data_IF_051642840794
#
_entry.id   IF_051642840794
#
_cell.length_a   1.000
_cell.length_b   1.000
_cell.length_c   1.000
_cell.angle_alpha   90.00
_cell.angle_beta   90.00
_cell.angle_gamma   90.00
#
_symmetry.space_group_name_H-M   'P 1'
#
loop_
_entity.id
_entity.type
_entity.pdbx_description
1 polymer ?
#
# COMPACT_ATOMS: atom_id res chain seq x y z
N UNK A 1 10.81 7.69 3.20
CA UNK A 1 11.48 7.09 2.37
C UNK A 1 11.53 5.62 4.08
N UNK A 2 11.25 4.26 3.25
CA UNK A 2 11.40 2.83 4.13
C UNK A 2 12.63 2.81 4.72
N UNK A 3 12.81 3.12 5.69
CA UNK A 3 14.51 3.04 6.51
C UNK A 3 14.59 2.16 8.54
N UNK A 4 15.48 1.78 8.19
CA UNK A 4 15.73 1.32 9.40
C UNK A 4 16.84 1.68 10.45
N UNK A 5 16.65 1.53 11.56
CA UNK A 5 17.06 2.29 12.61
C UNK A 5 17.41 1.31 13.74
N UNK A 6 17.70 1.82 15.38
CA UNK A 6 18.20 0.85 16.27
C UNK A 6 17.06 1.64 17.44
N UNK A 7 16.46 0.77 18.15
CA UNK A 7 15.80 1.26 19.41
C UNK A 7 16.41 0.27 20.90
N UNK A 8 17.02 0.76 21.34
CA UNK A 8 17.31 -0.13 22.58
C UNK A 8 17.98 -1.35 22.29
N UNK A 9 18.91 -1.35 21.44
CA UNK A 9 19.21 -2.69 20.68
C UNK A 9 18.16 -3.40 19.86
N UNK A 10 16.90 -3.06 19.72
CA UNK A 10 15.82 -3.66 18.72
C UNK A 10 16.64 -3.20 17.40
N UNK A 11 15.95 -4.02 16.30
CA UNK A 11 15.59 -3.24 15.15
C UNK A 11 14.51 -2.27 14.93
N UNK A 12 14.51 -1.27 14.45
CA UNK A 12 13.19 -0.54 14.38
C UNK A 12 13.18 -0.37 12.62
N UNK A 13 12.02 -0.68 12.00
CA UNK A 13 11.87 -0.98 10.67
C UNK A 13 10.59 0.35 10.70
N UNK A 14 10.70 1.33 9.64
CA UNK A 14 9.60 2.31 9.70
C UNK A 14 8.76 1.90 8.37
N UNK A 15 7.89 1.73 8.27
CA UNK A 15 6.80 1.41 6.97
C UNK A 15 5.49 2.21 7.16
N UNK A 16 5.60 3.94 6.61
CA UNK A 16 4.44 4.33 6.66
C UNK A 16 3.34 4.30 5.68
N UNK A 17 4.06 3.39 4.69
CA UNK A 17 3.52 3.48 2.84
C UNK A 17 4.15 4.06 2.24
N UNK A 18 3.60 4.66 1.29
CA UNK A 18 4.03 5.18 0.26
C UNK A 18 3.03 6.60 -0.02
N UNK A 19 3.51 7.54 0.07
CA UNK A 19 2.65 8.84 -0.65
C UNK A 19 0.87 8.48 -0.66
N UNK A 20 0.65 8.53 0.53
CA UNK A 20 -1.03 8.14 0.53
C UNK A 20 -1.74 7.27 -0.25
N UNK A 21 -0.71 6.31 -0.92
CA UNK A 21 -1.18 5.37 -1.83
C UNK A 21 -1.41 3.90 -0.90
N UNK A 22 -1.95 4.01 0.69
CA UNK A 22 -1.93 2.79 0.90
C UNK A 22 -2.34 1.34 0.65
N UNK A 23 -3.20 1.59 0.14
CA UNK A 23 -3.89 -0.01 -0.37
C UNK A 23 -3.21 -0.23 -1.95
N UNK A 24 -2.80 0.68 -2.50
CA UNK A 24 -2.23 0.40 -3.63
C UNK A 24 -0.69 -0.20 -3.27
N UNK A 25 -0.16 0.58 -2.59
CA UNK A 25 1.60 -0.01 -2.10
C UNK A 25 1.75 -0.91 -0.80
N UNK A 26 0.91 -0.81 -0.38
CA UNK A 26 0.76 -1.93 1.17
C UNK A 26 1.84 -3.19 1.09
N UNK A 27 1.65 -4.36 -0.20
CA UNK A 27 2.03 -5.57 -0.46
C UNK A 27 3.51 -5.48 -0.68
N UNK A 28 3.81 -3.79 -1.07
CA UNK A 28 5.14 -3.60 -1.72
C UNK A 28 6.29 -3.31 -0.83
N UNK A 29 5.75 -2.10 0.28
CA UNK A 29 6.14 -1.37 1.40
C UNK A 29 6.52 -2.44 1.99
N UNK A 30 5.57 -3.55 2.74
CA UNK A 30 5.79 -4.83 3.85
C UNK A 30 6.01 -5.87 3.03
N UNK A 31 6.66 -5.92 1.69
CA UNK A 31 7.59 -6.73 1.57
C UNK A 31 9.12 -6.44 1.69
N UNK A 32 9.61 -4.89 1.15
CA UNK A 32 10.94 -4.33 1.32
C UNK A 32 11.41 -4.05 3.30
N UNK A 33 10.24 -3.71 4.00
CA UNK A 33 10.29 -3.68 5.31
C UNK A 33 10.84 -4.95 5.42
N UNK A 34 9.95 -6.51 5.27
CA UNK A 34 10.08 -8.08 5.42
C UNK A 34 11.67 -7.75 5.12
N UNK A 35 11.96 -7.35 4.30
CA UNK A 35 13.92 -7.99 3.57
C UNK A 35 14.58 -7.08 4.75
N UNK A 36 14.51 -5.71 5.33
CA UNK A 36 15.19 -5.12 6.35
C UNK A 36 15.02 -6.05 7.55
N UNK A 37 13.91 -6.65 7.81
CA UNK A 37 13.75 -7.34 8.98
C UNK A 37 14.59 -8.80 8.92
N UNK A 38 14.30 -9.18 7.99
CA UNK A 38 15.21 -10.70 7.64
C UNK A 38 16.93 -10.49 7.68
N UNK A 39 17.20 -8.94 7.50
CA UNK A 39 18.65 -9.07 7.70
C UNK A 39 18.79 -9.46 9.20
N UNK A 40 18.43 -9.55 9.91
CA UNK A 40 18.51 -10.08 11.53
C UNK A 40 18.48 -11.46 11.39
N UNK A 41 18.89 -12.04 12.50
CA UNK A 41 19.07 -13.49 12.56
C UNK A 41 17.63 -13.88 13.45
N UNK A 42 17.37 -12.81 14.19
CA UNK A 42 15.81 -12.96 15.36
C UNK A 42 15.14 -13.48 13.86
N UNK A 43 13.85 -14.18 14.21
CA UNK A 43 12.66 -14.25 13.58
C UNK A 43 11.24 -14.22 14.04
N UNK A 44 11.15 -12.71 15.43
CA UNK A 44 10.62 -12.38 16.12
C UNK A 44 10.12 -11.32 15.81
N UNK A 45 8.61 -10.84 15.42
CA UNK A 45 8.51 -9.52 15.21
C UNK A 45 7.39 -8.85 15.69
N UNK A 46 7.64 -7.51 16.08
CA UNK A 46 6.27 -7.00 17.02
C UNK A 46 5.83 -5.83 15.32
N UNK A 47 4.81 -6.01 15.16
CA UNK A 47 3.92 -4.84 13.69
C UNK A 47 2.96 -4.11 14.41
N UNK A 48 3.42 -2.82 14.22
CA UNK A 48 2.96 -1.62 15.00
C UNK A 48 1.54 -0.62 14.16
N UNK A 49 0.36 -1.31 14.60
CA UNK A 49 -0.55 -0.52 13.53
C UNK A 49 -1.41 -2.08 12.81
N UNK A 50 -3.19 -2.33 12.68
CA UNK A 50 -3.80 -2.85 12.12
C UNK A 50 -4.33 -2.63 10.96
N UNK A 51 -3.77 -1.56 10.16
CA UNK A 51 -4.06 -1.03 8.96
C UNK A 51 -3.88 -2.05 7.62
N UNK A 52 -3.67 -1.75 6.50
CA UNK A 52 -3.73 -2.45 5.26
C UNK A 52 -1.83 -2.35 4.76
N UNK A 53 -1.07 -1.50 5.51
CA UNK A 53 0.42 -1.22 5.90
C UNK A 53 0.55 -2.57 6.67
N UNK A 54 0.02 -2.44 7.94
CA UNK A 54 0.63 -3.20 9.02
C UNK A 54 0.21 -4.89 8.91
N UNK A 55 -1.17 -4.98 7.86
CA UNK A 55 -1.45 -6.23 7.75
C UNK A 55 -0.91 -6.97 6.35
N UNK A 56 -0.78 -6.40 5.58
CA UNK A 56 0.78 -6.70 4.54
C UNK A 56 1.96 -6.91 5.04
N UNK A 57 2.67 -6.41 5.90
CA UNK A 57 3.91 -6.38 6.42
C UNK A 57 3.81 -7.57 7.43
N UNK A 58 2.74 -7.26 8.25
CA UNK A 58 2.81 -9.43 8.58
C UNK A 58 2.88 -10.48 8.19
N UNK A 59 1.97 -10.25 7.06
CA UNK A 59 2.13 -11.30 6.05
C UNK A 59 3.51 -11.60 5.20
N UNK A 60 3.97 -10.72 4.90
CA UNK A 60 5.45 -10.42 4.26
C UNK A 60 6.37 -11.63 5.56
N UNK A 61 6.11 -10.95 6.38
CA UNK A 61 7.10 -11.80 7.63
C UNK A 61 6.85 -12.95 7.85
N UNK A 62 5.42 -13.20 7.91
CA UNK A 62 5.08 -14.72 8.28
C UNK A 62 5.65 -15.52 6.95
N UNK A 63 5.63 -14.84 5.65
CA UNK A 63 6.49 -15.57 4.28
C UNK A 63 7.65 -15.51 4.30
N UNK A 64 8.44 -15.58 5.07
CA UNK A 64 9.99 -15.28 6.09
C UNK A 64 10.15 -15.79 7.10
N UNK A 65 8.91 -16.72 7.57
CA UNK A 65 9.24 -17.28 8.93
C UNK A 65 9.03 -16.57 10.01
N UNK A 66 8.72 -15.56 10.10
CA UNK A 66 8.99 -14.59 11.39
C UNK A 66 7.28 -15.21 12.31
N UNK A 67 7.70 -15.23 13.86
CA UNK A 67 6.37 -15.59 15.01
C UNK A 67 6.25 -13.60 14.82
N UNK A 68 4.65 -13.30 14.27
CA UNK A 68 4.61 -12.00 14.38
C UNK A 68 3.47 -11.59 15.10
N UNK A 69 3.53 -10.54 16.36
CA UNK A 69 2.63 -10.10 16.75
C UNK A 69 2.54 -8.19 16.15
N UNK A 70 0.92 -8.44 15.66
CA UNK A 70 0.67 -6.80 15.71
C UNK A 70 -0.06 -6.22 16.83
N UNK A 71 0.31 -5.16 17.05
CA UNK A 71 -0.19 -4.67 18.11
C UNK A 71 -0.82 -3.40 17.93
N UNK A 72 -1.86 -2.72 18.05
CA UNK A 72 -2.72 -1.87 17.85
C UNK A 72 -3.99 -0.97 18.71
N UNK A 73 -4.36 0.16 18.84
CA UNK A 73 -5.24 0.62 19.34
C UNK A 73 -6.68 0.42 18.39
N UNK A 74 -6.26 0.45 17.48
CA UNK A 74 -7.81 -0.20 16.52
C UNK A 74 -7.02 -0.82 15.22
N UNK A 75 -8.40 -1.70 14.95
CA UNK A 75 -8.02 -3.43 14.47
C UNK A 75 -9.45 -2.90 13.05
N UNK A 76 -9.19 -3.66 12.00
CA UNK A 76 -10.60 -3.87 11.22
C UNK A 76 -11.96 -3.79 11.88
N UNK A 77 -12.91 -3.66 11.37
CA UNK A 77 -13.21 -2.34 10.49
C UNK A 77 -13.25 -0.85 10.86
N UNK A 78 -12.27 -1.04 11.91
CA UNK A 78 -12.41 0.54 12.65
C UNK A 78 -11.04 1.23 12.15
N UNK A 79 -10.36 0.90 11.32
CA UNK A 79 -8.94 1.40 10.70
C UNK A 79 -9.31 2.74 9.61
N UNK A 80 -7.99 3.64 9.40
CA UNK A 80 -8.58 4.65 8.17
C UNK A 80 -8.13 3.45 7.03
N UNK A 81 -7.83 2.29 7.10
CA UNK A 81 -7.44 1.63 5.81
C UNK A 81 -8.89 1.52 5.43
N UNK A 82 -10.16 1.07 6.30
CA UNK A 82 -11.72 1.03 5.99
C UNK A 82 -12.74 2.25 5.65
N UNK A 83 -12.11 2.94 5.66
CA UNK A 83 -12.52 4.38 4.90
C UNK A 83 -11.94 4.77 3.36
N UNK A 84 -10.80 4.24 3.38
CA UNK A 84 -10.98 3.95 1.98
C UNK A 84 -11.92 3.90 0.63
N UNK A 85 -11.64 5.01 -0.43
CA UNK A 85 -12.24 5.09 -1.60
C UNK A 85 -11.33 3.97 -2.89
N UNK A 86 -10.77 2.89 -2.18
CA UNK A 86 -9.99 2.02 -2.45
C UNK A 86 -9.45 1.33 -4.16
N UNK A 87 -8.79 2.06 -4.81
CA UNK A 87 -8.60 1.55 -6.14
C UNK A 87 -7.20 1.47 -6.19
N UNK A 88 -5.82 0.99 -7.04
CA UNK A 88 -4.95 0.96 -7.41
C UNK A 88 -4.55 1.87 -8.65
N UNK A 89 -4.48 2.90 -7.46
CA UNK A 89 -4.10 4.54 -8.00
C UNK A 89 -2.74 4.96 -6.97
N UNK A 90 -1.58 4.45 -7.33
CA UNK A 90 -0.23 4.37 -6.62
C UNK A 90 0.23 5.79 -6.64
N UNK A 91 0.17 6.28 -8.24
CA UNK A 91 0.43 8.00 -7.91
C UNK A 91 -0.70 8.76 -8.11
N UNK A 92 -1.76 8.57 -7.31
CA UNK A 92 -2.37 9.51 -6.95
C UNK A 92 -2.26 11.24 -6.27
N UNK A 93 -2.92 11.47 -6.09
CA UNK A 93 -2.68 13.19 -5.51
C UNK A 93 -1.89 13.95 -4.78
N UNK A 94 -1.79 12.56 -3.59
CA UNK A 94 -1.13 13.12 -2.60
C UNK A 94 0.86 12.94 -2.15
N UNK A 95 1.25 12.76 -3.96
CA UNK A 95 2.96 13.06 -4.03
C UNK A 95 3.40 14.60 -3.81
N UNK A 96 3.55 15.10 -3.06
CA UNK A 96 4.65 16.23 -3.02
C UNK A 96 6.01 15.73 -4.10
N UNK A 97 5.58 16.68 -5.29
CA UNK A 97 6.52 16.64 -6.37
C UNK A 97 8.29 17.30 -6.05
N UNK A 98 8.16 17.69 -5.13
CA UNK A 98 9.17 19.00 -5.14
C UNK A 98 9.76 18.41 -4.22
N UNK A 99 9.27 17.39 -2.95
CA UNK A 99 10.64 16.57 -1.90
C UNK A 99 10.50 15.42 -1.99
N UNK A 100 10.72 14.90 -3.72
CA UNK A 100 11.18 13.67 -4.05
C UNK A 100 12.39 13.69 -4.12
N UNK A 101 13.17 12.82 -3.90
CA UNK A 101 14.54 11.86 -4.23
C UNK A 101 14.95 11.15 -5.26
N UNK A 102 16.03 11.17 -5.79
CA UNK A 102 16.21 9.54 -6.70
C UNK A 102 16.10 8.33 -6.02
N UNK A 103 16.32 8.56 -4.41
CA UNK A 103 16.27 7.13 -3.87
C UNK A 103 14.71 7.24 -3.38
N UNK A 104 14.23 8.22 -3.08
CA UNK A 104 12.50 8.04 -3.10
C UNK A 104 11.87 7.42 -4.26
N UNK A 105 11.99 7.76 -5.90
CA UNK A 105 11.83 7.57 -6.44
C UNK A 105 11.76 5.81 -7.64
N UNK A 106 13.01 5.68 -6.55
CA UNK A 106 13.53 4.11 -7.04
C UNK A 106 12.53 3.15 -6.30
N UNK A 107 12.76 3.62 -4.38
CA UNK A 107 12.04 2.93 -4.42
C UNK A 107 10.06 2.74 -4.38
N UNK A 108 9.77 3.96 -4.53
CA UNK A 108 8.36 3.88 -5.21
C UNK A 108 7.74 2.99 -5.95
N UNK A 109 9.12 3.26 -7.48
CA UNK A 109 8.92 2.36 -8.27
C UNK A 109 9.17 0.44 -8.00
N UNK A 110 9.92 0.19 -7.02
CA UNK A 110 10.03 -1.27 -6.52
C UNK A 110 8.77 -1.66 -5.86
N UNK A 111 8.04 -0.82 -4.87
CA UNK A 111 6.70 -0.76 -4.16
C UNK A 111 6.06 -1.17 -5.04
N UNK A 112 5.74 0.13 -6.03
CA UNK A 112 4.58 -0.38 -7.19
C UNK A 112 4.66 -1.91 -8.21
N UNK A 113 5.92 -2.30 -8.31
CA UNK A 113 6.48 -3.10 -9.06
C UNK A 113 5.63 -4.54 -7.94
N UNK A 114 6.40 -4.60 -6.95
CA UNK A 114 5.58 -5.72 -6.14
C UNK A 114 4.36 -5.85 -5.62
N UNK A 115 3.99 -4.61 -5.54
CA UNK A 115 2.28 -4.27 -5.07
C UNK A 115 1.35 -4.95 -6.07
N UNK A 116 1.76 -4.79 -7.64
CA UNK A 116 0.47 -5.20 -8.32
C UNK A 116 0.79 -6.30 -8.64
N UNK A 117 2.03 -6.87 -9.02
CA UNK A 117 1.74 -7.94 -8.98
C UNK A 117 1.50 -9.47 -7.63
N UNK A 118 1.95 -8.79 -6.54
CA UNK A 118 0.90 -9.84 -5.70
C UNK A 118 -0.50 -9.54 -5.77
N UNK A 119 -0.64 -8.03 -6.11
CA UNK A 119 -2.68 -7.76 -6.14
C UNK A 119 -2.88 -8.44 -7.42
N UNK A 120 -2.31 -8.72 -8.05
CA UNK A 120 -3.40 -9.80 -9.46
C UNK A 120 -3.43 -11.48 -8.56
N UNK A 121 -2.15 -11.86 -7.95
CA UNK A 121 -2.89 -13.13 -7.23
C UNK A 121 -3.83 -13.39 -6.39
N UNK A 122 -4.57 -12.25 -5.95
CA UNK A 122 -5.35 -11.79 -4.83
C UNK A 122 -7.16 -11.45 -5.49
N UNK A 123 -6.91 -11.18 -7.06
CA UNK A 123 -8.40 -10.80 -7.70
C UNK A 123 -8.85 -12.16 -7.19
N UNK A 124 -10.35 -11.74 -6.88
CA UNK A 124 -11.17 -12.96 -6.30
C UNK A 124 -12.10 -11.97 -5.34
N UNK A 125 -13.30 -12.75 -5.42
CA UNK A 125 -14.18 -12.48 -4.10
C UNK A 125 -13.89 -12.69 -3.39
N UNK A 126 -12.94 -13.76 -2.47
CA UNK A 126 -12.09 -13.46 -1.23
C UNK A 126 -11.25 -12.44 -0.58
N UNK A 127 -10.61 -12.03 -1.11
CA UNK A 127 -10.11 -10.92 -1.00
C UNK A 127 -10.92 -9.38 -1.44
N UNK A 128 -11.96 -9.46 -2.24
CA UNK A 128 -13.29 -8.13 -2.58
C UNK A 128 -12.39 -7.51 -3.51
N UNK A 129 -11.30 -8.00 -4.23
CA UNK A 129 -10.14 -7.42 -5.39
C UNK A 129 -10.76 -7.73 -6.58
N UNK A 130 -10.95 -6.83 -7.44
CA UNK A 130 -11.61 -6.77 -9.05
C UNK A 130 -10.81 -6.22 -10.14
N UNK A 131 -11.44 -6.11 -11.02
CA UNK A 131 -10.54 -5.79 -12.13
C UNK A 131 -12.18 -4.70 -12.81
N UNK A 132 -12.59 -3.17 -13.02
CA UNK A 132 -13.25 -2.51 -13.01
C UNK A 132 -12.94 -1.40 -14.63
N UNK A 133 -13.69 -0.75 -14.92
CA UNK A 133 -13.21 -0.01 -16.04
C UNK A 133 -13.52 1.10 -15.35
N UNK A 134 -12.66 1.77 -14.71
CA UNK A 134 -12.87 3.85 -14.49
C UNK A 134 -13.14 4.36 -15.74
N UNK A 135 -13.94 5.02 -15.93
CA UNK A 135 -14.44 5.93 -16.81
C UNK A 135 -13.79 7.59 -16.46
N UNK A 136 -13.69 8.51 -17.85
CA UNK A 136 -13.15 9.92 -17.66
C UNK A 136 -13.58 10.34 -18.78
N UNK A 137 -15.32 11.41 -18.44
CA UNK A 137 -15.98 12.41 -19.36
C UNK A 137 -14.98 13.60 -19.80
N UNK A 138 -14.45 13.79 -20.96
CA UNK A 138 -14.11 14.74 -21.54
C UNK A 138 -14.76 15.40 -22.41
N UNK A 139 -15.02 16.97 -22.64
CA UNK A 139 -15.59 17.87 -24.01
C UNK A 139 -14.84 18.23 -24.58
N UNK A 140 -13.10 17.67 -24.78
CA UNK A 140 -12.26 17.96 -25.92
C UNK A 140 -11.97 16.30 -26.24
N UNK A 141 -11.02 16.19 -27.38
CA UNK A 141 -10.24 15.11 -27.38
C UNK A 141 -8.86 14.96 -26.67
N UNK A 142 -8.49 14.53 -25.98
CA UNK A 142 -7.37 14.20 -25.19
C UNK A 142 -6.24 14.53 -26.08
N UNK A 143 -5.66 15.72 -26.27
CA UNK A 143 -4.03 16.07 -27.24
C UNK A 143 -2.90 15.12 -26.65
N UNK A 144 -2.76 14.13 -27.68
CA UNK A 144 -1.22 13.44 -27.40
C UNK A 144 -0.13 14.30 -26.61
N UNK A 145 0.57 13.81 -26.05
CA UNK A 145 1.57 14.71 -25.74
C UNK A 145 1.26 16.28 -24.99
N UNK A 146 0.31 16.57 -24.65
CA UNK A 146 -0.12 17.09 -23.91
C UNK A 146 -0.13 17.23 -22.20
N UNK A 147 0.84 16.53 -22.01
CA UNK A 147 0.32 16.57 -19.73
C UNK A 147 1.63 17.53 -19.44
N UNK A 148 0.65 18.30 -18.71
CA UNK A 148 1.42 19.15 -17.80
C UNK A 148 2.80 18.54 -16.81
N UNK A 149 3.76 19.34 -17.04
CA UNK A 149 4.57 18.57 -16.04
C UNK A 149 4.70 18.05 -15.17
N UNK A 150 3.78 18.48 -14.18
CA UNK A 150 3.38 17.61 -12.94
C UNK A 150 2.47 16.35 -13.54
N UNK A 151 1.90 15.59 -14.43
CA UNK A 151 1.57 14.94 -14.86
C UNK A 151 2.48 13.58 -15.43
N UNK A 152 3.54 14.54 -16.36
CA UNK A 152 5.04 13.73 -16.55
C UNK A 152 5.66 13.21 -15.47
N UNK A 153 6.02 14.31 -14.73
CA UNK A 153 6.45 13.79 -13.37
C UNK A 153 5.93 12.70 -12.53
N UNK A 154 4.67 12.71 -12.65
CA UNK A 154 3.62 11.24 -11.96
C UNK A 154 3.37 10.55 -12.79
N UNK A 155 3.67 10.27 -14.29
CA UNK A 155 3.72 9.01 -14.84
C UNK A 155 4.83 8.63 -15.30
N UNK A 156 6.53 9.30 -14.94
CA UNK A 156 6.99 8.78 -14.28
C UNK A 156 7.50 7.82 -13.56
N UNK A 157 6.66 7.58 -12.22
CA UNK A 157 6.74 7.09 -10.84
C UNK A 157 6.22 5.24 -11.05
N UNK A 158 5.20 5.52 -12.26
CA UNK A 158 4.35 4.57 -13.11
C UNK A 158 5.28 3.53 -13.79
N UNK A 159 5.50 2.10 -13.97
CA UNK A 159 6.82 1.43 -14.80
C UNK A 159 6.19 1.31 -15.80
N UNK A 160 6.57 0.91 -17.13
CA UNK A 160 5.76 1.31 -17.96
C UNK A 160 5.20 0.38 -18.58
N UNK A 161 5.36 -0.92 -18.15
CA UNK A 161 4.96 -2.39 -18.35
C UNK A 161 3.49 -2.71 -17.19
N UNK A 162 3.34 -1.59 -16.77
CA UNK A 162 2.09 -1.50 -15.55
C UNK A 162 1.12 -0.44 -16.07
N UNK A 163 1.40 -0.26 -16.81
CA UNK A 163 0.36 0.77 -17.63
C UNK A 163 -0.51 -0.08 -18.47
N UNK A 164 -1.91 0.43 -18.06
CA UNK A 164 -3.01 -0.48 -18.40
C UNK A 164 -3.56 -0.04 -19.87
N UNK A 165 -2.90 1.10 -20.47
CA UNK A 165 -3.63 1.99 -21.48
C UNK A 165 -4.85 2.32 -20.72
N UNK A 166 -5.23 3.57 -22.29
CA UNK A 166 -7.09 3.88 -22.50
C UNK A 166 -6.88 3.57 -23.14
N UNK A 167 -8.67 3.42 -23.70
CA UNK A 167 -9.27 3.86 -24.93
C UNK A 167 -9.85 4.78 -24.87
N UNK A 168 -9.74 6.14 -25.88
CA UNK A 168 -11.05 6.51 -26.08
C UNK A 168 -11.72 6.55 -27.08
N UNK A 169 -13.11 7.11 -26.65
CA UNK A 169 -14.06 6.85 -27.30
C UNK A 169 -14.75 8.29 -27.79
N UNK A 170 -14.98 8.52 -28.79
CA UNK A 170 -15.56 9.58 -29.73
C UNK A 170 -16.90 9.71 -29.52
N UNK A 171 -17.61 10.86 -30.26
CA UNK A 171 -18.88 11.04 -30.65
C UNK A 171 -19.34 9.71 -31.26
N UNK A 172 -20.78 9.58 -30.95
CA UNK A 172 -21.61 7.92 -31.19
C UNK A 172 -21.04 7.02 -30.94
N UNK A 173 -19.59 6.78 -29.95
CA UNK A 173 -18.88 5.43 -29.47
C UNK A 173 -19.58 4.92 -28.18
N UNK A 174 -20.27 5.96 -27.71
CA UNK A 174 -20.55 5.54 -26.28
C UNK A 174 -22.09 6.45 -25.98
N UNK A 175 -22.47 6.24 -25.03
CA UNK A 175 -24.20 6.50 -24.39
C UNK A 175 -23.90 7.82 -23.40
N UNK A 176 -22.52 8.03 -22.62
CA UNK A 176 -22.39 9.00 -22.14
C UNK A 176 -22.80 10.35 -22.85
N UNK A 177 -23.19 11.69 -21.29
CA UNK A 177 -23.41 12.82 -22.40
C UNK A 177 -22.29 13.94 -22.40
N UNK A 178 -20.91 13.23 -22.30
CA UNK A 178 -19.61 13.80 -22.94
C UNK A 178 -19.03 14.03 -24.04
N UNK A 179 -18.64 14.40 -24.57
CA UNK A 179 -18.41 14.39 -26.39
C UNK A 179 -17.41 13.47 -26.81
N UNK A 180 -16.22 13.49 -25.69
CA UNK A 180 -15.16 12.03 -25.60
C UNK A 180 -15.66 11.63 -24.54
N UNK A 181 -15.35 9.96 -24.07
CA UNK A 181 -14.94 9.12 -22.87
C UNK A 181 -13.76 8.38 -22.93
N UNK A 182 -12.72 8.82 -22.00
CA UNK A 182 -11.92 7.60 -21.71
C UNK A 182 -12.43 6.49 -21.03
N UNK A 183 -11.29 5.35 -20.70
CA UNK A 183 -12.07 4.10 -20.41
C UNK A 183 -10.75 3.64 -20.21
N UNK A 184 -10.56 3.09 -18.49
CA UNK A 184 -9.15 2.15 -18.37
C UNK A 184 -9.32 0.92 -17.14
N UNK A 185 -9.12 -0.21 -17.20
CA UNK A 185 -8.79 -1.06 -16.54
C UNK A 185 -8.09 -0.44 -15.27
N UNK A 186 -8.65 -0.82 -14.28
CA UNK A 186 -7.74 -0.83 -13.25
C UNK A 186 -8.27 -1.81 -11.90
N UNK A 187 -7.40 -2.20 -11.17
CA UNK A 187 -7.95 -2.93 -9.57
C UNK A 187 -8.36 -1.99 -8.81
N UNK A 188 -9.89 -2.55 -8.78
CA UNK A 188 -10.70 -2.17 -7.39
C UNK A 188 -10.44 -2.67 -5.93
N UNK A 189 -10.82 -2.68 -5.13
CA UNK A 189 -10.44 -3.08 -3.30
C UNK A 189 -11.84 -2.95 -2.91
N UNK A 190 -12.26 -3.75 -2.31
CA UNK A 190 -13.75 -3.49 -1.48
C UNK A 190 -12.64 -3.66 0.28
N UNK A 191 -12.75 -2.57 0.80
CA UNK A 191 -11.82 -2.46 2.09
C UNK A 191 -12.62 -3.30 3.57
N UNK A 192 -13.65 -3.57 3.20
CA UNK A 192 -13.89 -4.30 4.07
C UNK A 192 -13.77 -5.68 4.29
N UNK A 193 -13.83 -6.19 2.85
CA UNK A 193 -13.62 -7.80 2.59
C UNK A 193 -12.55 -7.86 2.45
N UNK A 194 -11.30 -7.10 2.25
CA UNK A 194 -10.03 -7.53 1.99
C UNK A 194 -8.93 -7.25 3.38
N UNK A 195 -9.50 -6.21 4.14
CA UNK A 195 -8.77 -6.39 5.47
C UNK A 195 -9.27 -7.51 6.28
N UNK A 196 -10.64 -7.45 6.31
CA UNK A 196 -11.35 -9.24 7.30
C UNK A 196 -10.36 -9.93 6.54
N UNK A 197 -10.14 -10.52 5.32
CA UNK A 197 -9.57 -11.46 4.64
C UNK A 197 -7.99 -11.64 4.76
N UNK A 198 -7.69 -10.49 4.84
CA UNK A 198 -6.04 -10.24 5.37
C UNK A 198 -5.83 -10.16 6.89
N UNK A 199 -6.80 -10.45 7.96
CA UNK A 199 -6.68 -10.67 9.56
C UNK A 199 -6.69 -11.95 9.05
N UNK A 200 -8.07 -12.12 8.69
CA UNK A 200 -8.16 -13.97 8.67
C UNK A 200 -7.01 -14.84 8.51
N UNK A 201 -6.35 -14.35 7.59
CA UNK A 201 -5.01 -14.89 6.85
C UNK A 201 -3.67 -14.57 7.77
N UNK A 202 -3.42 -13.45 8.87
CA UNK A 202 -2.75 -13.33 9.54
C UNK A 202 -2.80 -14.14 10.64
N UNK A 203 -4.04 -14.45 11.32
CA UNK A 203 -4.60 -15.56 12.42
C UNK A 203 -4.42 -16.86 12.02
N UNK A 204 -4.87 -17.30 10.76
CA UNK A 204 -4.42 -18.75 10.47
C UNK A 204 -3.33 -18.83 10.19
N UNK A 205 -2.24 -18.26 9.64
CA UNK A 205 -0.96 -18.69 9.78
C UNK A 205 -0.09 -18.23 11.27
N UNK A 206 -0.91 -18.34 12.30
CA UNK A 206 -0.35 -18.09 13.94
C UNK A 206 0.29 -16.68 14.01
N UNK A 207 -0.49 -15.86 13.72
CA UNK A 207 -0.58 -14.17 14.33
C UNK A 207 -1.13 -14.27 15.06
N UNK A 208 -0.56 -13.22 16.04
CA UNK A 208 -1.05 -12.39 17.18
C UNK A 208 -1.99 -11.71 16.55
N UNK A 209 -3.10 -10.35 17.36
CA UNK A 209 -3.28 -9.76 17.56
C UNK A 209 -3.23 -9.25 18.93
N UNK A 210 -2.88 -8.36 19.83
CA UNK A 210 -3.22 -7.41 20.90
C UNK A 210 -3.31 -6.04 20.49
N UNK A 211 -4.65 -5.84 21.15
CA UNK A 211 -5.36 -4.20 21.67
C UNK A 211 -4.34 -3.79 22.51
N UNK A 212 -3.35 -2.57 22.35
CA UNK A 212 -2.29 -1.65 22.76
C UNK A 212 -2.47 -0.94 22.19
N UNK A 213 -2.18 0.72 22.70
CA UNK A 213 -1.90 1.89 22.86
C UNK A 213 -0.27 2.14 22.93
N UNK A 214 0.45 3.03 22.42
CA UNK A 214 1.66 3.77 22.93
C UNK A 214 1.74 4.67 22.31
N UNK A 215 1.60 5.85 23.53
CA UNK A 215 1.61 7.13 23.21
C UNK A 215 3.08 8.06 23.08
N UNK A 216 4.08 7.14 23.46
CA UNK A 216 5.38 7.62 23.03
C UNK A 216 6.38 6.45 22.11
N UNK A 217 7.35 6.83 21.55
CA UNK A 217 7.97 5.92 20.48
C UNK A 217 8.97 4.85 21.99
N UNK A 218 9.31 5.48 23.10
CA UNK A 218 9.81 4.61 23.61
C UNK A 218 9.36 3.36 24.70
N UNK A 219 8.24 4.07 24.45
CA UNK A 219 7.19 2.51 24.74
C UNK A 219 7.21 1.03 24.25
N UNK A 220 7.70 1.00 22.81
CA UNK A 220 8.10 0.05 22.16
C UNK A 220 9.23 -0.64 22.51
N UNK A 221 10.29 -0.05 23.11
CA UNK A 221 11.46 -0.79 23.66
C UNK A 221 10.66 -1.46 24.83
N UNK A 222 9.64 -1.56 25.21
CA UNK A 222 8.83 -2.42 26.44
C UNK A 222 8.54 -3.83 25.65
N UNK A 223 8.21 -4.28 24.44
CA UNK A 223 8.11 -5.28 23.56
C UNK A 223 9.08 -6.48 23.96
N UNK A 224 8.93 -7.80 23.85
CA UNK A 224 9.93 -8.50 23.86
C UNK A 224 10.37 -8.84 22.45
N UNK A 225 9.98 -8.64 21.32
CA UNK A 225 10.22 -8.61 20.16
C UNK A 225 11.61 -7.96 19.67
N UNK A 226 12.21 -8.64 19.22
CA UNK A 226 13.69 -7.85 18.73
C UNK A 226 13.74 -6.86 17.59
N UNK A 227 12.80 -7.32 16.57
CA UNK A 227 12.11 -6.74 15.48
C UNK A 227 10.98 -5.83 15.68
N UNK A 228 10.64 -4.52 14.89
CA UNK A 228 9.60 -3.63 15.14
C UNK A 228 9.48 -3.19 13.85
N UNK A 229 8.52 -3.35 13.85
CA UNK A 229 8.24 -2.65 12.24
C UNK A 229 6.95 -1.68 12.63
N UNK A 230 7.39 -0.48 12.30
CA UNK A 230 6.28 0.94 12.93
C UNK A 230 5.82 1.11 11.84
N UNK A 231 4.22 0.46 11.60
CA UNK A 231 2.98 0.63 10.57
C UNK A 231 1.70 1.66 10.91
N UNK A 232 2.24 2.45 11.77
CA UNK A 232 1.10 3.64 12.58
C UNK A 232 0.97 4.54 11.30
N UNK A 233 0.44 4.83 10.15
CA UNK A 233 0.56 5.53 9.12
C UNK A 233 0.06 6.99 9.87
N UNK A 234 -0.67 7.75 10.02
CA UNK A 234 -1.22 8.94 10.37
C UNK A 234 -0.57 8.78 11.99
N UNK A 235 -0.78 7.87 12.35
CA UNK A 235 -0.36 8.14 13.92
C UNK A 235 0.92 7.83 14.40
N UNK A 236 1.70 7.95 13.04
CA UNK A 236 3.32 8.04 13.47
C UNK A 236 3.78 9.33 13.91
N UNK A 237 4.27 9.62 14.95
CA UNK A 237 5.30 10.78 15.65
C UNK A 237 6.59 10.23 16.08
#
# INVERSE_FOLDING_TARGET
VLGAGRLDGKTLVHNYGHGGAGMSLSWGTGYMAAEMAAEQEWRRAAVIGCGVAGLTTARQLQRRGFDVTIYAMMVPPNTTSNMSLAGFTPTSGLVETDQRTPQWDAQFRRAVEIAYKQLQLLVGPKYGISWINGYSMMGEAPVEGQRSEREERRAALMPPGLRTGQVVLGPGEHQFPSRYVGYRPSIRFEPSIYLDALVSDFLLFGGKIVIRKFDTPRELMTLDEPVIVNCTGLGSY
#
